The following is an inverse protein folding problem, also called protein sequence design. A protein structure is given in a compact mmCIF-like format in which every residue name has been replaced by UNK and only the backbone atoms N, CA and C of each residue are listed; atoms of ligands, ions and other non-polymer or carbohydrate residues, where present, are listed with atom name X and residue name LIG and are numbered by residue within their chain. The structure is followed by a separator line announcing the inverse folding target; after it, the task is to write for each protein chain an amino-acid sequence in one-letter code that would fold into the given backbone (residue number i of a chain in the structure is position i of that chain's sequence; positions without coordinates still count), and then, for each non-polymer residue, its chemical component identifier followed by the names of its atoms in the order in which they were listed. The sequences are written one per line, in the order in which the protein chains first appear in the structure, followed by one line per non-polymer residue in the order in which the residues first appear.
data_IF_471333365190
#
_entry.id   IF_471333365190
#
_cell.length_a   1.000
_cell.length_b   1.000
_cell.length_c   1.000
_cell.angle_alpha   90.00
_cell.angle_beta   90.00
_cell.angle_gamma   90.00
#
_symmetry.space_group_name_H-M   'P 1'
#
loop_
_entity.id
_entity.type
_entity.pdbx_description
1 polymer ?
#
# COMPACT_ATOMS: atom_id res chain seq x y z
N UNK A 1 25.44 6.72 -7.06
CA UNK A 1 24.98 8.08 -8.56
C UNK A 1 23.65 7.89 -8.21
N UNK A 2 23.40 8.76 -9.08
CA UNK A 2 21.78 8.58 -9.49
C UNK A 2 21.22 7.77 -10.28
N UNK A 3 21.11 6.56 -10.45
CA UNK A 3 20.82 5.33 -11.16
C UNK A 3 19.67 5.87 -12.39
N UNK A 4 20.17 5.62 -13.27
CA UNK A 4 19.63 5.89 -14.43
C UNK A 4 18.37 4.50 -15.18
N UNK A 5 17.57 4.87 -14.00
CA UNK A 5 15.95 4.66 -14.52
C UNK A 5 15.69 4.88 -15.68
N UNK A 6 14.90 3.86 -16.93
CA UNK A 6 14.35 4.20 -17.92
C UNK A 6 13.15 5.34 -17.20
N UNK A 7 13.19 6.05 -18.53
CA UNK A 7 12.10 7.41 -18.44
C UNK A 7 11.49 7.31 -19.32
N UNK A 8 9.64 7.98 -19.39
CA UNK A 8 9.02 8.20 -20.81
C UNK A 8 8.56 9.73 -20.48
N UNK A 9 8.85 10.85 -20.92
CA UNK A 9 8.77 12.05 -20.70
C UNK A 9 9.05 12.37 -19.80
N UNK A 10 10.41 12.51 -19.75
CA UNK A 10 11.29 12.61 -18.39
C UNK A 10 10.93 11.91 -16.63
N UNK A 11 9.82 11.23 -16.81
CA UNK A 11 9.28 10.73 -15.69
C UNK A 11 9.94 8.99 -15.78
N UNK A 12 10.64 8.40 -14.42
CA UNK A 12 11.00 7.66 -14.20
C UNK A 12 9.44 6.27 -14.40
N UNK A 13 10.25 5.04 -15.10
CA UNK A 13 9.35 3.76 -15.18
C UNK A 13 10.26 2.59 -14.24
N UNK A 14 9.78 2.47 -13.31
CA UNK A 14 10.83 1.47 -12.54
C UNK A 14 10.27 0.92 -11.99
N UNK A 15 8.64 0.13 -11.98
CA UNK A 15 8.12 -0.88 -11.26
C UNK A 15 8.48 -1.99 -11.56
N UNK A 16 8.77 -3.01 -10.39
CA UNK A 16 9.35 -4.54 -10.18
C UNK A 16 7.83 -5.27 -10.43
N UNK A 17 8.48 -6.54 -11.12
CA UNK A 17 6.89 -7.25 -11.06
C UNK A 17 7.08 -8.39 -9.31
N UNK A 18 5.35 -8.33 -9.28
CA UNK A 18 5.56 -9.33 -8.05
C UNK A 18 6.51 -10.46 -7.95
N UNK A 19 6.80 -10.71 -6.66
CA UNK A 19 8.07 -12.63 -7.21
C UNK A 19 6.75 -13.07 -6.58
N UNK A 20 6.80 -14.33 -7.81
CA UNK A 20 5.55 -15.66 -6.79
C UNK A 20 5.48 -15.71 -5.51
N UNK A 21 3.76 -15.70 -4.80
CA UNK A 21 3.87 -16.18 -3.39
C UNK A 21 2.77 -16.71 -3.17
N UNK A 22 2.79 -17.81 -2.81
CA UNK A 22 1.77 -19.36 -2.66
C UNK A 22 0.29 -18.54 -1.87
N UNK A 23 0.42 -17.38 -0.96
CA UNK A 23 0.27 -17.19 0.01
C UNK A 23 -0.93 -16.13 -0.81
N UNK A 24 -0.75 -15.57 -1.94
CA UNK A 24 -1.34 -14.43 -2.59
C UNK A 24 -3.09 -15.56 -2.96
N UNK A 25 -4.30 -14.58 -2.17
CA UNK A 25 -5.44 -14.55 -2.64
C UNK A 25 -5.90 -14.45 -3.69
N UNK A 26 -6.07 -15.62 -5.05
CA UNK A 26 -6.58 -15.73 -6.12
C UNK A 26 -7.89 -15.17 -6.11
N UNK A 27 -8.09 -14.26 -6.83
CA UNK A 27 -9.75 -13.37 -6.82
C UNK A 27 -10.71 -14.68 -7.94
N UNK A 28 -11.31 -14.69 -7.20
CA UNK A 28 -12.34 -15.31 -7.94
C UNK A 28 -13.96 -14.47 -8.20
N UNK A 29 -14.71 -14.05 -9.37
CA UNK A 29 -15.41 -13.38 -9.47
C UNK A 29 -16.78 -13.61 -8.77
N UNK A 30 -17.58 -12.67 -8.63
CA UNK A 30 -18.89 -13.24 -8.68
C UNK A 30 -19.39 -13.36 -10.05
N UNK A 31 -20.72 -14.06 -9.79
CA UNK A 31 -21.35 -14.23 -11.26
C UNK A 31 -22.42 -13.13 -11.60
N UNK A 32 -22.60 -11.85 -11.04
CA UNK A 32 -23.43 -10.51 -11.58
C UNK A 32 -22.97 -10.32 -13.07
N UNK A 33 -24.74 -9.91 -13.41
CA UNK A 33 -24.35 -9.34 -15.16
C UNK A 33 -23.72 -8.61 -15.11
N UNK A 34 -22.77 -8.64 -15.88
CA UNK A 34 -21.72 -7.55 -16.60
C UNK A 34 -22.27 -6.65 -17.35
N UNK A 35 -22.00 -4.79 -17.18
CA UNK A 35 -22.33 -4.25 -18.56
C UNK A 35 -21.53 -4.22 -19.80
N UNK A 36 -22.31 -4.25 -20.40
CA UNK A 36 -21.50 -4.44 -21.93
C UNK A 36 -20.33 -3.32 -22.02
N UNK A 37 -20.42 -2.16 -21.71
CA UNK A 37 -19.22 -0.88 -21.03
C UNK A 37 -19.31 -0.35 -19.99
N UNK A 38 -18.02 0.14 -18.87
CA UNK A 38 -17.72 0.96 -18.10
C UNK A 38 -17.52 1.98 -18.44
N UNK A 39 -17.64 3.19 -18.63
CA UNK A 39 -17.00 4.48 -18.95
C UNK A 39 -15.84 4.96 -17.59
N UNK A 40 -14.68 5.94 -17.70
CA UNK A 40 -14.44 6.54 -16.15
C UNK A 40 -15.52 6.96 -15.82
N UNK A 41 -14.95 7.16 -14.87
CA UNK A 41 -15.87 8.39 -13.66
C UNK A 41 -15.41 9.61 -14.26
N UNK A 42 -16.38 10.10 -14.00
CA UNK A 42 -15.94 12.08 -14.59
C UNK A 42 -14.87 12.91 -13.67
N UNK A 43 -15.49 12.29 -12.50
CA UNK A 43 -14.76 13.16 -11.49
C UNK A 43 -13.46 12.14 -10.57
N UNK A 44 -12.42 12.03 -11.55
CA UNK A 44 -11.17 11.34 -11.19
C UNK A 44 -10.26 12.31 -10.79
N UNK A 45 -9.65 11.85 -9.58
CA UNK A 45 -8.62 12.87 -9.28
C UNK A 45 -7.48 12.24 -9.73
N UNK A 46 -7.21 13.32 -10.37
CA UNK A 46 -5.47 12.59 -11.58
C UNK A 46 -4.46 13.49 -11.00
N UNK A 47 -3.48 12.24 -10.81
CA UNK A 47 -2.19 12.78 -9.78
C UNK A 47 -0.50 12.80 -11.36
N UNK A 48 0.13 13.34 -9.93
CA UNK A 48 1.48 14.01 -11.07
C UNK A 48 2.35 13.42 -9.95
N UNK A 49 2.76 11.86 -10.41
CA UNK A 49 4.13 11.60 -9.44
C UNK A 49 5.89 12.19 -9.90
N UNK A 50 5.88 13.19 -10.89
CA UNK A 50 6.71 14.15 -11.27
C UNK A 50 7.99 13.55 -11.72
N UNK A 51 9.44 13.63 -10.68
CA UNK A 51 10.20 13.02 -11.61
C UNK A 51 11.07 11.92 -10.87
N UNK A 52 10.03 10.91 -9.90
CA UNK A 52 10.27 10.31 -8.45
C UNK A 52 9.69 8.55 -9.67
N UNK A 53 10.38 7.92 -9.15
CA UNK A 53 9.67 6.30 -9.44
C UNK A 53 8.65 5.84 -8.66
N UNK A 54 8.09 7.11 -7.85
CA UNK A 54 7.03 6.59 -7.14
C UNK A 54 5.45 6.11 -7.44
N UNK A 55 5.20 5.49 -9.01
CA UNK A 55 4.59 4.86 -9.60
C UNK A 55 3.52 4.36 -8.56
N UNK A 56 3.75 3.13 -8.12
CA UNK A 56 3.24 2.48 -7.43
C UNK A 56 2.24 3.12 -6.33
N UNK A 57 2.83 4.07 -5.22
CA UNK A 57 1.97 4.89 -4.82
C UNK A 57 0.88 5.26 -5.27
N UNK A 58 1.35 6.28 -6.32
CA UNK A 58 0.68 7.52 -7.34
C UNK A 58 -0.78 5.91 -8.04
N UNK A 59 -0.79 5.05 -8.37
CA UNK A 59 -1.19 4.21 -9.09
C UNK A 59 -2.49 3.58 -7.83
N UNK A 60 -1.86 2.96 -6.64
CA UNK A 60 -2.55 2.72 -5.85
C UNK A 60 -3.18 3.77 -5.03
N UNK A 61 -3.01 5.21 -4.93
CA UNK A 61 -3.62 6.30 -4.52
C UNK A 61 -4.61 7.01 -5.23
N UNK A 62 -4.82 6.88 -6.63
CA UNK A 62 -5.69 6.56 -7.98
C UNK A 62 -6.86 5.91 -7.71
N UNK A 63 -6.58 4.75 -7.18
CA UNK A 63 -7.50 3.55 -6.91
C UNK A 63 -8.51 3.71 -5.89
N UNK A 64 -7.45 4.09 -4.51
CA UNK A 64 -8.27 4.17 -3.16
C UNK A 64 -8.93 5.36 -3.29
N UNK A 65 -8.73 6.56 -4.14
CA UNK A 65 -8.95 7.87 -4.19
C UNK A 65 -10.75 7.56 -4.98
N UNK A 66 -10.38 6.73 -5.93
CA UNK A 66 -12.17 6.70 -6.66
C UNK A 66 -12.94 5.65 -5.62
N UNK A 67 -12.53 4.99 -4.93
CA UNK A 67 -12.87 3.99 -3.93
C UNK A 67 -13.85 4.89 -2.85
N UNK A 68 -13.00 5.30 -2.03
CA UNK A 68 -12.99 6.98 -1.32
C UNK A 68 -14.56 7.74 -1.54
N UNK A 69 -14.31 8.52 -3.06
CA UNK A 69 -15.30 9.14 -3.89
C UNK A 69 -16.29 8.56 -3.71
N UNK A 70 -16.53 7.13 -3.85
CA UNK A 70 -17.89 6.54 -3.63
C UNK A 70 -18.26 5.90 -2.13
N UNK A 71 -17.73 6.30 -1.57
CA UNK A 71 -18.16 5.96 -0.09
C UNK A 71 -18.21 7.41 0.76
N UNK A 72 -17.40 8.38 0.28
CA UNK A 72 -17.74 9.58 0.66
C UNK A 72 -17.03 11.13 -0.34
N UNK A 73 -18.87 11.77 -0.22
CA UNK A 73 -19.03 13.04 -1.00
C UNK A 73 -17.88 14.06 -0.76
N UNK A 74 -17.16 14.39 0.16
CA UNK A 74 -15.94 14.72 0.69
C UNK A 74 -14.92 14.92 -0.59
N UNK A 75 -14.75 13.88 -0.77
CA UNK A 75 -13.51 13.24 -2.31
C UNK A 75 -11.77 13.51 -1.35
N UNK A 76 -12.00 13.01 -0.21
CA UNK A 76 -10.95 13.08 0.51
C UNK A 76 -9.82 12.07 -0.24
N UNK A 77 -8.69 13.05 -0.29
CA UNK A 77 -7.61 12.26 -0.87
C UNK A 77 -6.45 11.65 -0.20
N UNK A 78 -5.63 10.41 -0.51
CA UNK A 78 -4.54 9.77 0.16
C UNK A 78 -3.42 10.19 -0.04
N UNK A 79 -2.43 10.45 0.84
CA UNK A 79 -1.26 10.58 0.37
C UNK A 79 -0.70 9.55 -0.44
N UNK A 80 -0.39 9.97 -1.48
CA UNK A 80 0.68 8.55 -2.56
C UNK A 80 2.10 8.77 -1.70
N UNK A 81 2.70 9.90 -1.07
CA UNK A 81 3.92 9.71 -0.43
C UNK A 81 3.78 8.90 0.81
N UNK A 82 3.01 8.80 1.71
CA UNK A 82 2.85 7.33 2.85
C UNK A 82 2.71 6.38 2.20
N UNK A 83 2.09 6.00 1.09
CA UNK A 83 1.75 4.59 0.36
C UNK A 83 3.21 4.10 -0.12
N UNK A 84 4.19 4.90 -1.21
CA UNK A 84 5.10 4.56 -1.67
C UNK A 84 5.92 4.49 -0.89
N UNK A 85 6.54 5.24 0.37
CA UNK A 85 7.16 4.95 1.60
C UNK A 85 7.57 3.66 2.69
N UNK A 86 5.42 3.48 2.63
CA UNK A 86 5.65 1.83 2.98
C UNK A 86 5.65 1.13 1.96
N UNK A 87 5.24 1.36 0.77
CA UNK A 87 5.75 -0.21 -0.58
C UNK A 87 7.23 -0.52 -0.43
N UNK A 88 8.10 0.74 -0.46
CA UNK A 88 9.35 0.22 0.40
C UNK A 88 9.84 -0.29 1.52
N UNK A 89 9.45 -0.07 2.53
CA UNK A 89 9.53 -0.50 3.42
C UNK A 89 8.88 -2.09 3.49
N UNK A 90 7.86 -2.64 3.31
CA UNK A 90 6.74 -3.77 2.89
C UNK A 90 7.68 -4.69 1.63
N UNK A 91 8.55 -4.01 0.55
CA UNK A 91 8.71 -5.38 -0.12
C UNK A 91 9.72 -5.79 0.00
N UNK A 92 9.72 -7.10 -0.62
CA UNK A 92 10.45 -8.28 -0.02
C UNK A 92 11.84 -8.63 -0.51
N UNK A 93 12.95 -6.85 -0.98
CA UNK A 93 13.59 -7.31 -1.83
C UNK A 93 14.51 -6.59 -0.34
N UNK A 94 15.13 -7.49 0.74
CA UNK A 94 16.17 -6.91 1.12
C UNK A 94 17.55 -7.02 0.62
N UNK A 95 17.90 -5.56 0.88
CA UNK A 95 19.26 -5.76 0.66
C UNK A 95 20.09 -4.73 -0.67
N UNK A 96 19.24 -4.43 -1.78
CA UNK A 96 19.32 -3.98 -2.84
C UNK A 96 19.12 -2.41 -3.16
N UNK A 97 20.12 -2.00 -2.75
CA UNK A 97 19.84 -0.45 -3.41
C UNK A 97 18.72 -0.07 -4.80
N UNK A 98 17.16 -0.61 -4.73
CA UNK A 98 16.19 0.18 -5.54
C UNK A 98 15.84 0.79 -5.52
N UNK A 99 15.88 2.01 -6.63
CA UNK A 99 14.52 3.15 -6.50
C UNK A 99 13.06 2.49 -6.95
N UNK A 100 12.92 1.22 -7.13
CA UNK A 100 11.87 0.84 -7.26
C UNK A 100 11.11 0.35 -6.29
N UNK A 101 9.91 -0.28 -6.76
CA UNK A 101 8.75 -1.05 -5.65
C UNK A 101 7.57 -1.80 -6.18
N UNK A 102 7.27 -2.84 -5.77
CA UNK A 102 6.21 -3.40 -6.61
C UNK A 102 4.70 -2.89 -6.17
N UNK A 103 4.06 -3.79 -6.72
CA UNK A 103 2.57 -3.84 -6.52
C UNK A 103 2.02 -4.30 -5.38
N UNK A 104 2.38 -5.53 -5.12
CA UNK A 104 2.04 -5.94 -3.64
C UNK A 104 3.27 -5.47 -2.47
N UNK A 105 4.29 -4.69 -2.60
CA UNK A 105 4.74 -3.59 -1.58
C UNK A 105 3.51 -2.80 -1.32
N UNK A 106 3.48 -2.12 -2.26
CA UNK A 106 2.38 -1.07 -2.14
C UNK A 106 0.66 -1.55 -1.16
N UNK A 107 0.58 -2.82 -1.69
CA UNK A 107 -0.86 -3.32 -0.58
C UNK A 107 -0.12 -3.83 0.16
N UNK A 108 0.86 -4.59 0.77
CA UNK A 108 1.31 -4.83 2.13
C UNK A 108 1.87 -3.95 2.71
N UNK A 109 2.07 -2.82 2.39
CA UNK A 109 2.28 -1.22 3.46
C UNK A 109 0.79 -0.73 3.57
N UNK A 110 -0.30 -0.79 2.74
CA UNK A 110 -1.09 -0.63 2.93
C UNK A 110 -2.29 -0.97 3.77
N UNK A 111 -2.01 -2.47 3.83
CA UNK A 111 -2.52 -3.46 4.99
C UNK A 111 -2.03 -3.06 6.15
N UNK A 112 -0.94 -3.34 6.22
CA UNK A 112 -0.53 -2.56 7.58
C UNK A 112 -0.25 -1.52 8.14
N UNK A 113 -0.79 -0.59 7.82
CA UNK A 113 -0.19 0.81 7.44
C UNK A 113 -1.66 1.57 8.01
N UNK A 114 -2.42 1.65 6.73
CA UNK A 114 -3.78 2.16 6.34
C UNK A 114 -3.13 3.13 5.55
N UNK A 115 -3.52 4.32 5.02
CA UNK A 115 -2.98 5.17 4.39
C UNK A 115 -3.34 6.61 4.87
N UNK A 116 -2.89 7.33 5.04
CA UNK A 116 -3.30 8.96 5.75
C UNK A 116 -3.93 9.91 4.55
N UNK A 117 -4.70 11.26 4.85
CA UNK A 117 -4.86 12.28 3.93
C UNK A 117 -3.62 13.48 3.85
N UNK A 118 -3.54 13.26 2.48
CA UNK A 118 -2.46 13.86 1.31
C UNK A 118 -2.31 15.07 2.43
N UNK A 119 -3.22 15.89 2.97
CA UNK A 119 -2.63 16.89 3.80
C UNK A 119 -1.89 16.57 5.17
N UNK A 120 -1.65 15.25 5.54
CA UNK A 120 -0.91 14.93 6.86
C UNK A 120 0.61 14.52 6.09
N UNK A 121 0.68 13.82 5.01
CA UNK A 121 2.09 13.97 4.49
C UNK A 121 1.79 14.41 2.92
N UNK A 122 2.24 15.47 2.60
CA UNK A 122 2.33 16.06 0.94
C UNK A 122 3.63 15.24 0.24
N UNK A 123 3.17 14.92 -0.82
CA UNK A 123 3.90 14.71 -1.78
C UNK A 123 4.86 15.81 -2.11
N UNK A 124 6.09 15.51 -1.95
CA UNK A 124 7.29 16.21 -2.86
C UNK A 124 8.57 15.34 -3.29
N UNK A 125 8.84 15.57 -4.64
CA UNK A 125 9.53 14.69 -5.39
C UNK A 125 10.79 14.94 -4.83
N UNK A 126 11.61 14.04 -4.30
CA UNK A 126 13.05 13.89 -4.00
C UNK A 126 13.03 14.89 -2.09
N UNK A 127 11.93 14.36 -1.35
CA UNK A 127 12.27 14.73 -0.30
C UNK A 127 11.42 13.69 0.67
N UNK A 128 11.75 12.65 0.59
CA UNK A 128 11.28 11.24 1.38
C UNK A 128 11.66 12.04 3.05
N UNK A 129 10.43 11.48 3.60
CA UNK A 129 10.25 12.37 4.88
C UNK A 129 10.05 10.67 6.20
N UNK A 130 9.19 11.00 7.33
CA UNK A 130 9.08 10.24 8.42
C UNK A 130 7.63 9.67 8.54
N UNK A 131 6.94 8.93 8.76
CA UNK A 131 5.76 8.75 9.29
C UNK A 131 5.68 9.34 10.96
N UNK A 132 4.82 10.43 10.78
CA UNK A 132 4.62 11.31 11.60
C UNK A 132 3.11 10.45 12.23
N UNK A 133 3.19 10.49 14.25
CA UNK A 133 2.09 10.17 15.00
C UNK A 133 0.29 10.73 14.09
N UNK A 134 0.66 11.96 13.84
CA UNK A 134 -0.42 12.18 13.16
C UNK A 134 -1.38 11.79 11.89
N UNK A 135 -0.10 11.56 11.02
CA UNK A 135 -0.52 10.60 9.91
C UNK A 135 -0.32 9.00 9.98
N UNK A 136 0.09 8.72 10.95
CA UNK A 136 -0.40 7.18 11.50
C UNK A 136 -1.46 6.85 12.31
N UNK A 137 -1.85 7.88 12.46
CA UNK A 137 -3.44 8.26 13.39
C UNK A 137 -4.60 7.78 12.50
N UNK A 138 -4.56 9.48 11.82
CA UNK A 138 -5.07 8.93 10.25
C UNK A 138 -5.20 8.15 9.43
N UNK A 139 -3.89 7.45 9.17
CA UNK A 139 -3.80 6.21 8.32
C UNK A 139 -5.37 5.21 8.32
N UNK A 140 -5.24 4.96 10.07
CA UNK A 140 -6.45 4.08 10.22
C UNK A 140 -7.78 4.07 10.30
N UNK A 141 -8.10 4.91 9.75
CA UNK A 141 -8.94 5.49 8.88
C UNK A 141 -9.60 5.04 7.35
N UNK A 142 -8.06 4.79 6.83
CA UNK A 142 -8.05 4.24 5.25
C UNK A 142 -7.44 2.67 5.63
N UNK A 143 -8.07 1.97 5.62
CA UNK A 143 -7.77 0.32 5.78
C UNK A 143 -8.03 -0.02 4.41
N UNK A 144 -7.59 -1.68 4.22
CA UNK A 144 -7.98 -2.37 3.13
C UNK A 144 -9.07 -3.02 4.03
N UNK A 145 -9.99 -3.73 3.28
CA UNK A 145 -10.64 -4.69 3.70
C UNK A 145 -10.21 -5.92 3.13
N UNK A 146 -10.09 -6.32 2.06
CA UNK A 146 -9.57 -7.34 1.53
C UNK A 146 -8.79 -7.28 0.16
N UNK A 147 -8.03 -7.93 -0.31
CA UNK A 147 -7.40 -7.40 -1.66
C UNK A 147 -7.00 -9.01 -2.43
N UNK A 148 -6.69 -9.05 -3.33
CA UNK A 148 -6.45 -10.61 -4.19
C UNK A 148 -6.14 -10.14 -5.26
N UNK A 149 -5.26 -11.31 -5.67
CA UNK A 149 -4.58 -11.23 -6.61
C UNK A 149 -5.38 -11.77 -7.97
N UNK A 150 -5.10 -11.00 -9.15
CA UNK A 150 -5.75 -11.50 -10.35
C UNK A 150 -5.14 -12.16 -11.26
N UNK A 151 -5.61 -13.09 -11.58
CA UNK A 151 -5.18 -13.67 -13.22
C UNK A 151 -5.64 -13.23 -14.11
N UNK A 152 -4.73 -13.12 -15.63
CA UNK A 152 -4.61 -12.13 -16.53
C UNK A 152 -5.95 -12.53 -17.79
N UNK A 153 -6.69 -13.19 -17.21
CA UNK A 153 -8.01 -13.52 -17.11
C UNK A 153 -8.92 -12.40 -17.80
N UNK A 154 -8.99 -11.88 -19.24
CA UNK A 154 -9.49 -10.43 -19.69
C UNK A 154 -11.35 -10.55 -19.07
N UNK A 155 -11.83 -11.74 -18.70
CA UNK A 155 -13.10 -11.88 -18.21
C UNK A 155 -13.33 -11.23 -16.73
N UNK A 156 -12.29 -11.76 -16.04
CA UNK A 156 -11.87 -11.51 -14.52
C UNK A 156 -11.94 -10.22 -14.38
N UNK A 157 -10.86 -9.66 -15.45
CA UNK A 157 -11.11 -7.72 -15.18
C UNK A 157 -12.34 -7.02 -15.64
N UNK A 158 -13.00 -7.69 -16.59
CA UNK A 158 -14.10 -6.78 -16.71
C UNK A 158 -15.05 -7.30 -15.22
N UNK A 159 -15.36 -8.36 -14.50
CA UNK A 159 -16.20 -8.43 -13.54
C UNK A 159 -15.28 -7.99 -12.26
N UNK A 160 -14.27 -7.65 -12.07
CA UNK A 160 -13.04 -7.18 -11.14
C UNK A 160 -13.73 -5.14 -11.19
N UNK A 161 -13.97 -4.71 -12.19
CA UNK A 161 -14.22 -3.47 -12.46
C UNK A 161 -15.73 -3.48 -12.39
N UNK A 162 -16.76 -3.92 -12.68
CA UNK A 162 -18.25 -3.91 -11.96
C UNK A 162 -18.56 -4.52 -10.68
N UNK A 163 -17.66 -4.87 -10.00
CA UNK A 163 -17.68 -5.74 -9.14
C UNK A 163 -17.36 -4.34 -7.91
N UNK A 164 -16.04 -3.96 -8.08
CA UNK A 164 -14.87 -2.87 -6.97
C UNK A 164 -15.63 -1.54 -7.78
N UNK A 165 -15.11 -1.81 -9.48
CA UNK A 165 -15.49 -0.26 -10.06
C UNK A 165 -13.32 0.42 -10.46
N UNK A 166 -12.45 -0.18 -10.09
CA UNK A 166 -11.03 -0.31 -10.00
C UNK A 166 -10.27 -1.43 -9.94
N UNK A 167 -9.14 -1.81 -10.37
CA UNK A 167 -8.34 -2.78 -10.24
C UNK A 167 -6.84 -2.40 -10.72
N UNK A 168 -5.75 -1.74 -9.91
CA UNK A 168 -4.98 -2.03 -9.73
C UNK A 168 -3.94 -2.83 -10.46
N UNK A 169 -2.27 -2.19 -11.07
CA UNK A 169 -2.01 -3.09 -12.26
C UNK A 169 -0.69 -2.37 -12.40
N UNK A 170 0.46 -3.42 -12.78
CA UNK A 170 1.46 -2.72 -13.23
C UNK A 170 1.64 -3.18 -14.49
N UNK A 171 2.28 -2.43 -15.85
CA UNK A 171 2.90 -3.06 -17.16
C UNK A 171 4.00 -2.70 -17.70
N UNK A 172 4.37 -3.46 -18.45
CA UNK A 172 5.62 -3.60 -18.97
C UNK A 172 5.39 -2.13 -20.23
N UNK A 173 5.37 -1.11 -19.60
CA UNK A 173 5.66 0.22 -20.92
C UNK A 173 6.40 0.25 -21.79
N UNK A 174 5.59 0.84 -23.15
CA UNK A 174 6.59 1.10 -24.18
C UNK A 174 6.48 2.57 -24.81
N UNK A 175 7.21 3.14 -25.65
CA UNK A 175 7.31 4.80 -26.27
C UNK A 175 5.53 5.22 -26.30
N UNK A 176 5.00 4.03 -27.24
CA UNK A 176 3.36 4.35 -27.28
C UNK A 176 2.83 5.43 -25.84
N UNK A 177 3.66 5.13 -24.71
CA UNK A 177 2.87 5.89 -23.72
C UNK A 177 3.32 7.44 -23.47
N UNK A 178 3.95 7.59 -24.52
CA UNK A 178 4.53 9.07 -24.43
C UNK A 178 3.56 10.26 -24.51
N UNK A 179 3.72 11.16 -23.88
CA UNK A 179 2.58 12.81 -24.28
C UNK A 179 2.42 13.05 -25.12
N UNK A 180 2.58 12.84 -26.50
CA UNK A 180 3.15 12.81 -27.97
C UNK A 180 1.82 12.33 -28.57
N UNK A 181 2.19 11.13 -27.76
CA UNK A 181 1.44 9.86 -28.95
C UNK A 181 0.47 9.76 -28.42
N UNK A 182 -0.21 10.20 -27.42
CA UNK A 182 -1.25 9.57 -26.80
C UNK A 182 -2.74 10.52 -26.69
N UNK A 183 -2.19 11.83 -27.46
CA UNK A 183 -3.10 12.84 -27.15
C UNK A 183 -4.70 12.36 -28.11
N UNK A 184 -4.57 11.12 -28.91
CA UNK A 184 -6.31 10.80 -29.21
C UNK A 184 -7.04 9.97 -27.75
N UNK A 185 -5.84 9.66 -26.65
CA UNK A 185 -7.26 8.92 -25.73
C UNK A 185 -6.94 7.83 -25.56
N UNK A 186 -6.01 7.23 -26.78
CA UNK A 186 -5.98 5.70 -27.00
C UNK A 186 -4.19 5.71 -27.26
N UNK A 187 -3.99 4.53 -25.99
CA UNK A 187 -2.24 4.58 -26.50
C UNK A 187 -1.88 3.35 -27.38
N UNK A 188 -0.98 3.83 -28.35
CA UNK A 188 -0.52 3.61 -29.64
C UNK A 188 0.50 1.88 -29.22
N UNK A 189 -0.22 0.67 -29.17
CA UNK A 189 1.01 0.07 -29.01
C UNK A 189 1.84 0.03 -30.42
N UNK A 190 2.98 -0.43 -29.51
CA UNK A 190 4.65 0.05 -29.89
C UNK A 190 5.40 -0.99 -29.65
N UNK A 191 6.15 -1.72 -30.38
CA UNK A 191 6.92 -2.34 -29.73
C UNK A 191 8.14 -2.47 -28.95
N UNK A 192 8.69 -3.19 -28.11
CA UNK A 192 9.74 -3.33 -27.43
C UNK A 192 9.07 -2.77 -25.65
N UNK A 193 10.32 -2.79 -24.51
CA UNK A 193 9.77 -2.27 -23.61
C UNK A 193 10.75 -1.05 -23.14
N UNK A 194 10.04 0.02 -22.70
CA UNK A 194 10.96 0.91 -22.06
C UNK A 194 10.78 0.78 -20.64
N UNK A 195 10.15 0.37 -19.79
CA UNK A 195 10.00 0.13 -17.94
C UNK A 195 8.90 -0.41 -17.39
N UNK A 196 8.95 -0.58 -16.51
CA UNK A 196 7.51 -0.88 -15.30
C UNK A 196 7.04 0.12 -14.98
N UNK A 197 5.53 0.58 -15.04
CA UNK A 197 4.96 1.37 -14.87
C UNK A 197 3.52 0.97 -13.71
N UNK A 198 3.21 1.95 -12.65
CA UNK A 198 1.41 1.05 -12.32
C UNK A 198 0.67 2.22 -12.43
N UNK A 199 -0.50 2.11 -12.34
CA UNK A 199 -1.65 2.55 -12.70
C UNK A 199 -2.89 2.47 -12.23
N UNK A 200 -3.99 2.58 -12.37
CA UNK A 200 -5.02 2.22 -12.00
C UNK A 200 -6.55 1.99 -13.34
N UNK A 201 -7.03 0.90 -13.58
CA UNK A 201 -8.04 0.99 -14.21
C UNK A 201 -9.41 1.34 -13.83
N UNK A 202 -9.76 2.00 -14.37
CA UNK A 202 -11.21 2.83 -13.79
C UNK A 202 -12.44 2.46 -15.09
N UNK A 203 -12.21 1.76 -16.05
CA UNK A 203 -13.50 1.47 -16.24
C UNK A 203 -12.88 0.80 -18.01
N UNK A 204 -13.81 0.20 -19.33
CA UNK A 204 -13.57 -0.39 -20.14
C UNK A 204 -14.59 -0.25 -21.23
N UNK A 205 -14.14 -0.35 -22.57
CA UNK A 205 -15.07 -0.11 -23.61
C UNK A 205 -15.25 -1.60 -24.42
N UNK A 206 -15.32 -1.57 -25.44
CA UNK A 206 -15.10 -3.19 -26.70
C UNK A 206 -13.84 -3.05 -27.13
N UNK A 207 -12.92 -1.76 -26.98
CA UNK A 207 -11.67 -1.84 -27.40
C UNK A 207 -10.66 -1.84 -26.42
N UNK A 208 -10.79 -2.16 -25.26
CA UNK A 208 -10.03 -1.86 -24.20
C UNK A 208 -10.13 -1.09 -22.80
N UNK A 209 -9.22 -0.84 -21.99
CA UNK A 209 -9.52 -0.62 -20.55
C UNK A 209 -9.41 0.76 -20.42
N UNK A 210 -10.05 1.75 -19.73
CA UNK A 210 -9.59 2.76 -19.25
C UNK A 210 -8.78 3.22 -17.93
N UNK A 211 -7.88 3.80 -18.23
CA UNK A 211 -6.65 3.82 -17.28
C UNK A 211 -6.58 5.39 -16.89
N UNK A 212 -6.32 5.12 -15.68
CA UNK A 212 -5.82 6.39 -14.99
C UNK A 212 -4.55 6.12 -14.37
N UNK A 213 -3.76 7.55 -15.19
CA UNK A 213 -1.97 7.73 -15.05
C UNK A 213 -1.99 8.65 -14.16
N UNK A 214 -0.63 8.61 -13.02
CA UNK A 214 0.01 9.65 -12.64
C UNK A 214 0.84 10.60 -13.34
N UNK A 215 0.63 10.95 -15.09
CA UNK A 215 1.39 11.96 -15.40
C UNK A 215 1.12 13.38 -15.18
N UNK A 216 0.00 13.76 -14.63
CA UNK A 216 -0.88 14.91 -14.62
C UNK A 216 -1.97 15.05 -16.12
N UNK A 217 -2.41 15.79 -16.16
CA UNK A 217 -3.74 16.33 -16.52
C UNK A 217 -3.46 15.95 -18.14
N UNK A 218 -2.24 16.82 -18.46
CA UNK A 218 -1.61 16.66 -19.79
C UNK A 218 -1.12 15.69 -20.67
N UNK A 219 -1.27 14.50 -19.85
CA UNK A 219 -1.18 13.05 -20.41
C UNK A 219 -2.29 12.53 -20.72
N UNK A 220 -2.23 12.17 -22.41
CA UNK A 220 -3.85 11.15 -22.77
C UNK A 220 -4.73 12.41 -22.75
N UNK A 221 -6.12 11.90 -22.60
CA UNK A 221 -7.06 13.19 -22.54
C UNK A 221 -7.62 13.39 -20.94
N UNK A 222 -6.86 14.31 -20.36
CA UNK A 222 -6.93 14.70 -19.00
C UNK A 222 -6.37 13.64 -18.18
N UNK A 223 -5.50 13.23 -18.37
CA UNK A 223 -4.69 11.72 -17.42
C UNK A 223 -5.52 10.69 -17.27
N UNK A 224 -6.44 10.40 -18.66
CA UNK A 224 -6.94 8.91 -18.67
C UNK A 224 -6.37 8.65 -20.30
N UNK A 225 -6.54 7.61 -20.50
CA UNK A 225 -6.77 6.85 -21.79
C UNK A 225 -6.78 5.73 -22.26
N UNK A 226 -7.08 5.03 -23.38
CA UNK A 226 -7.74 3.41 -22.99
C UNK A 226 -6.41 3.01 -23.47
N UNK A 227 -6.06 1.70 -23.25
CA UNK A 227 -5.27 0.50 -22.92
C UNK A 227 -6.03 -0.59 -23.74
N UNK A 228 -5.47 -0.95 -25.08
CA UNK A 228 -6.06 -1.59 -25.84
C UNK A 228 -6.08 -3.13 -25.33
N UNK A 229 -6.99 -3.79 -25.67
CA UNK A 229 -6.43 -5.41 -25.01
C UNK A 229 -5.72 -6.05 -25.79
N UNK A 230 -5.26 -5.62 -26.96
CA UNK A 230 -3.85 -5.86 -27.45
C UNK A 230 -2.87 -5.88 -26.58
N UNK A 231 -2.69 -4.38 -26.50
CA UNK A 231 -1.56 -4.04 -25.46
C UNK A 231 -1.72 -4.95 -24.14
N UNK A 232 -2.82 -4.78 -23.48
CA UNK A 232 -2.95 -5.02 -22.27
C UNK A 232 -2.34 -6.86 -22.13
N UNK A 233 -2.83 -7.58 -23.15
CA UNK A 233 -2.54 -9.03 -23.04
C UNK A 233 -1.06 -9.17 -22.84
N UNK A 234 -0.40 -8.26 -23.94
CA UNK A 234 1.31 -8.94 -24.38
C UNK A 234 2.37 -7.89 -23.20
N UNK A 235 1.47 -6.93 -22.02
CA UNK A 235 2.38 -5.98 -20.91
C UNK A 235 1.94 -5.85 -19.87
N UNK A 236 0.58 -6.79 -19.05
CA UNK A 236 0.58 -6.59 -18.15
C UNK A 236 1.64 -7.35 -17.39
N UNK A 237 1.64 -6.67 -15.96
CA UNK A 237 3.00 -7.58 -15.39
C UNK A 237 2.06 -7.82 -13.98
N UNK A 238 1.52 -7.07 -13.27
CA UNK A 238 0.64 -7.51 -12.08
C UNK A 238 -0.58 -6.60 -11.92
N UNK A 239 -1.81 -7.30 -11.47
CA UNK A 239 -3.12 -6.86 -11.12
C UNK A 239 -3.79 -7.40 -10.16
N UNK A 240 -4.33 -6.27 -9.61
CA UNK A 240 -4.81 -6.36 -7.67
C UNK A 240 -6.33 -5.90 -7.75
N UNK A 241 -7.33 -6.60 -7.10
CA UNK A 241 -8.38 -6.07 -6.85
C UNK A 241 -8.82 -5.54 -5.34
N UNK A 242 -9.12 -5.20 -4.81
CA UNK A 242 -9.72 -4.77 -3.44
C UNK A 242 -11.04 -4.07 -3.19
N UNK A 243 -10.83 -4.37 -1.65
CA UNK A 243 -11.74 -3.50 -1.04
C UNK A 243 -11.68 -2.72 0.06
N UNK A 244 -12.13 -1.12 0.68
CA UNK A 244 -12.08 -0.56 1.80
C UNK A 244 -12.57 -1.48 2.30
N UNK A 245 -12.38 -1.45 3.85
CA UNK A 245 -12.24 -2.00 5.24
C UNK A 245 -13.61 -0.78 5.03
N UNK A 246 -14.79 -1.06 6.49
CA UNK A 246 -15.36 -0.44 7.07
C UNK A 246 -14.81 0.17 8.08
N UNK A 247 -14.74 1.70 8.31
CA UNK A 247 -13.84 2.07 9.85
C UNK A 247 -15.19 1.81 10.89
N UNK A 248 -14.69 0.45 11.37
CA UNK A 248 -15.11 0.52 12.85
C UNK A 248 -14.51 1.05 13.92
N UNK A 249 -13.90 2.13 14.20
CA UNK A 249 -13.01 2.67 15.23
C UNK A 249 -13.92 2.82 16.74
N UNK A 250 -15.19 2.66 16.85
CA UNK A 250 -16.16 2.14 17.94
C UNK A 250 -15.70 0.59 18.18
N UNK A 251 -15.08 -0.40 17.47
CA UNK A 251 -14.34 -1.53 17.90
C UNK A 251 -12.99 -1.98 18.07
N UNK A 252 -11.94 -1.10 17.42
CA UNK A 252 -10.75 -0.80 17.18
C UNK A 252 -10.63 -0.76 18.68
N UNK A 253 -9.64 -1.87 19.06
CA UNK A 253 -8.91 -1.76 20.85
C UNK A 253 -10.16 -2.41 21.60
N UNK A 254 -11.22 -2.74 21.43
CA UNK A 254 -12.28 -3.79 21.97
C UNK A 254 -11.40 -5.23 21.20
N UNK A 255 -10.76 -5.65 22.32
CA UNK A 255 -10.36 -7.04 22.84
C UNK A 255 -11.38 -7.97 22.46
N UNK A 256 -12.57 -8.77 21.55
CA UNK A 256 -13.08 -9.57 21.95
C UNK A 256 -12.52 -10.59 22.89
N UNK A 257 -12.84 -9.87 24.44
CA UNK A 257 -13.06 -10.84 25.29
C UNK A 257 -14.73 -11.49 25.19
N UNK A 258 -14.17 -12.37 23.65
CA UNK A 258 -15.28 -13.47 23.33
C UNK A 258 -14.40 -14.57 24.64
N UNK A 259 -15.66 -14.65 25.56
CA UNK A 259 -15.43 -15.86 26.49
C UNK A 259 -15.79 -16.58 25.57
N UNK A 260 -15.50 -17.25 24.45
CA UNK A 260 -14.79 -18.34 23.88
C UNK A 260 -13.76 -18.55 23.83
N UNK A 261 -12.97 -18.90 24.75
CA UNK A 261 -11.84 -20.25 24.64
C UNK A 261 -12.06 -21.36 24.27
N UNK A 262 -12.55 -21.10 22.63
CA UNK A 262 -12.63 -22.65 21.93
C UNK A 262 -11.00 -22.00 21.49
N UNK A 263 -9.76 -23.20 22.26
CA UNK A 263 -8.65 -23.94 21.85
C UNK A 263 -8.57 -23.63 20.31
N UNK A 264 -7.73 -22.93 19.57
CA UNK A 264 -7.78 -23.04 17.84
C UNK A 264 -8.35 -21.82 17.07
N UNK A 265 -8.23 -20.24 17.36
CA UNK A 265 -8.86 -19.75 16.52
C UNK A 265 -7.38 -19.50 16.19
N UNK A 266 -6.96 -20.52 15.15
CA UNK A 266 -5.52 -20.33 13.97
C UNK A 266 -5.05 -19.41 13.70
N UNK A 267 -5.88 -18.40 12.99
CA UNK A 267 -5.69 -17.17 11.85
C UNK A 267 -5.07 -16.04 12.82
N UNK A 268 -5.30 -15.76 14.52
CA UNK A 268 -4.60 -14.63 14.76
C UNK A 268 -3.06 -15.24 14.65
N UNK A 269 -2.81 -16.49 15.83
CA UNK A 269 -1.70 -17.47 15.74
C UNK A 269 -1.04 -17.05 14.39
N UNK A 270 -1.18 -17.52 13.27
CA UNK A 270 -0.66 -17.19 12.04
C UNK A 270 -0.32 -15.81 11.36
N UNK A 271 -0.99 -15.12 11.57
CA UNK A 271 -0.63 -13.94 10.60
C UNK A 271 0.22 -12.62 11.61
N UNK A 272 -0.08 -12.58 12.85
CA UNK A 272 0.50 -11.46 13.68
C UNK A 272 -0.10 -10.11 13.30
N UNK A 273 -0.43 -9.23 14.45
CA UNK A 273 -1.19 -7.97 14.33
C UNK A 273 -0.25 -7.16 13.07
N UNK A 274 -1.23 -6.04 12.89
CA UNK A 274 -0.77 -5.14 11.50
C UNK A 274 0.30 -4.20 12.66
N UNK A 275 1.56 -3.80 11.79
CA UNK A 275 2.30 -2.49 12.73
C UNK A 275 1.86 -1.86 12.89
N UNK A 276 0.94 -1.01 12.38
CA UNK A 276 0.29 0.19 13.11
C UNK A 276 -0.62 0.04 13.89
N UNK A 277 -1.05 -1.07 14.24
CA UNK A 277 -1.77 -1.38 15.72
C UNK A 277 -0.82 -1.29 16.54
N UNK A 278 0.32 -1.65 16.53
CA UNK A 278 1.70 -1.45 17.95
C UNK A 278 3.22 -0.40 17.56
N UNK A 279 2.33 0.54 16.63
CA UNK A 279 3.76 1.49 16.66
C UNK A 279 3.94 2.27 17.41
N UNK A 280 5.06 2.79 18.03
CA UNK A 280 5.30 3.40 18.96
C UNK A 280 5.33 2.74 19.82
N UNK A 281 5.69 1.42 20.36
CA UNK A 281 5.26 0.33 21.95
C UNK A 281 6.19 -0.90 21.26
N UNK A 282 7.11 -0.53 20.08
CA UNK A 282 8.56 -1.39 20.07
C UNK A 282 9.62 -0.65 19.45
N UNK A 283 10.81 -1.05 19.15
CA UNK A 283 11.62 -1.21 18.68
C UNK A 283 12.16 -2.28 18.10
N UNK A 284 12.79 -2.32 16.63
CA UNK A 284 12.75 -3.76 16.19
C UNK A 284 14.46 -3.66 15.44
N UNK A 285 15.31 -4.23 16.59
CA UNK A 285 16.43 -4.19 16.68
C UNK A 285 17.36 -5.34 16.03
N UNK A 286 17.95 -5.80 15.08
CA UNK A 286 19.06 -7.03 14.23
C UNK A 286 20.52 -6.34 13.98
N UNK A 287 21.47 -7.49 14.58
CA UNK A 287 22.67 -7.47 14.81
C UNK A 287 23.12 -6.05 14.73
N UNK A 288 22.22 -5.49 15.94
CA UNK A 288 22.78 -4.18 16.64
C UNK A 288 22.44 -2.64 15.55
N UNK A 289 21.91 -3.32 14.61
CA UNK A 289 21.35 -2.03 13.55
C UNK A 289 19.80 -2.53 13.93
N UNK A 290 19.25 -0.81 12.90
CA UNK A 290 17.85 -0.72 13.16
C UNK A 290 17.09 -1.72 11.90
N UNK A 291 16.59 -2.67 12.26
CA UNK A 291 15.48 -3.62 11.26
C UNK A 291 14.24 -2.47 10.86
N UNK A 292 15.14 -1.99 9.58
CA UNK A 292 14.17 -0.77 8.50
C UNK A 292 13.47 -1.14 7.23
N UNK A 293 13.16 -2.57 7.56
CA UNK A 293 12.86 -2.88 6.04
C UNK A 293 11.53 -4.19 6.56
N UNK A 294 10.86 -4.62 5.99
CA UNK A 294 10.03 -5.85 6.40
C UNK A 294 8.21 -5.24 7.69
N UNK A 295 7.92 -5.95 7.94
CA UNK A 295 6.36 -6.12 8.43
C UNK A 295 6.52 -5.34 9.63
N UNK A 296 7.59 -5.45 10.55
CA UNK A 296 7.41 -4.87 11.88
C UNK A 296 8.93 -4.05 11.98
N UNK A 297 8.85 -3.13 10.18
CA UNK A 297 10.36 -2.21 10.43
C UNK A 297 10.33 -1.20 11.39
N UNK A 298 11.56 -0.94 11.93
CA UNK A 298 11.51 0.32 12.99
C UNK A 298 12.86 0.73 12.69
N UNK A 299 13.22 2.35 13.04
CA UNK A 299 14.13 3.08 12.78
C UNK A 299 14.39 4.59 13.92
N UNK A 300 15.23 5.22 13.98
CA UNK A 300 16.01 5.83 14.99
C UNK A 300 14.12 7.26 14.63
N UNK A 301 13.83 7.46 13.40
CA UNK A 301 13.00 8.28 13.58
C UNK A 301 11.90 7.64 14.21
N UNK A 302 11.22 6.48 14.08
CA UNK A 302 9.91 5.81 15.14
C UNK A 302 10.10 6.06 16.61
N UNK A 303 11.67 5.68 17.13
CA UNK A 303 12.43 5.60 18.20
C UNK A 303 11.98 7.77 18.70
N UNK A 304 12.42 8.20 17.80
CA UNK A 304 12.27 9.68 18.17
C UNK A 304 10.88 10.27 18.66
N UNK A 305 9.90 10.05 16.90
CA UNK A 305 8.27 9.98 17.03
C UNK A 305 7.57 9.55 18.76
N UNK A 306 7.80 8.46 19.05
CA UNK A 306 7.85 8.03 20.38
C UNK A 306 8.00 8.53 21.43
N UNK A 307 9.57 9.28 21.31
CA UNK A 307 10.00 9.99 22.68
C UNK A 307 9.47 11.55 22.51
N UNK A 308 9.34 12.31 21.63
CA UNK A 308 8.68 13.21 21.53
C UNK A 308 7.25 13.47 21.95
N UNK A 309 6.46 11.51 21.65
CA UNK A 309 4.99 11.56 21.96
C UNK A 309 4.99 11.82 23.46
N UNK A 310 5.85 11.17 24.40
CA UNK A 310 5.56 10.68 25.53
C UNK A 310 6.35 12.15 26.33
N UNK A 311 7.12 13.02 25.89
CA UNK A 311 7.75 13.84 26.62
C UNK A 311 6.57 14.74 26.58
N UNK A 312 5.41 15.67 25.65
CA UNK A 312 4.50 16.12 25.75
C UNK A 312 2.99 15.02 26.61
N UNK A 313 3.26 14.10 27.16
CA UNK A 313 2.27 13.38 27.72
C UNK A 313 1.89 12.93 29.00
N UNK A 314 1.70 14.03 29.97
CA UNK A 314 1.53 13.84 31.46
C UNK A 314 0.70 12.50 31.54
N UNK A 315 0.17 11.82 30.79
CA UNK A 315 -0.87 10.54 31.15
C UNK A 315 0.13 9.20 32.13
N UNK A 316 1.37 9.11 31.67
CA UNK A 316 1.85 8.02 31.62
C UNK A 316 2.79 8.78 32.68
N UNK A 317 2.95 8.05 33.65
CA UNK A 317 3.69 8.06 35.46
C UNK A 317 5.05 7.13 35.09
N UNK A 318 4.92 6.34 34.60
CA UNK A 318 6.04 5.27 33.95
C UNK A 318 5.96 4.98 32.58
N UNK A 319 7.82 4.61 32.58
CA UNK A 319 7.50 4.00 31.43
C UNK A 319 8.41 2.60 31.20
N UNK A 320 8.05 1.38 30.79
CA UNK A 320 8.82 0.00 31.28
C UNK A 320 9.20 -0.22 29.79
N UNK A 321 10.40 -0.31 29.85
CA UNK A 321 11.08 -0.85 28.95
C UNK A 321 11.43 -2.82 28.81
N UNK A 322 10.89 -3.52 27.88
CA UNK A 322 10.50 -4.83 27.79
C UNK A 322 11.31 -5.69 26.74
N UNK A 323 12.32 -6.17 26.94
CA UNK A 323 12.84 -7.21 26.28
C UNK A 323 12.76 -8.17 26.33
N UNK A 324 12.03 -9.07 24.86
CA UNK A 324 11.46 -9.87 25.11
C UNK A 324 11.77 -11.60 25.94
N UNK A 325 13.39 -11.11 25.91
CA UNK A 325 14.57 -12.37 26.27
C UNK A 325 14.51 -13.70 24.17
N UNK A 326 15.46 -14.12 24.57
CA UNK A 326 16.09 -15.39 23.31
C UNK A 326 14.85 -15.71 22.84
N UNK A 327 14.86 -16.50 21.32
CA UNK A 327 13.15 -17.39 21.25
C UNK A 327 12.04 -17.49 20.87
N UNK A 328 12.20 -16.01 20.88
CA UNK A 328 11.15 -15.31 20.42
C UNK A 328 10.87 -14.59 19.05
N UNK A 329 10.06 -15.11 17.99
CA UNK A 329 9.77 -14.52 16.52
C UNK A 329 9.60 -12.96 16.86
N UNK A 330 9.70 -12.19 16.11
CA UNK A 330 9.59 -11.11 15.31
C UNK A 330 7.69 -10.62 15.55
N UNK A 331 7.30 -12.27 15.21
CA UNK A 331 5.71 -12.18 15.72
C UNK A 331 5.23 -12.74 16.74
N UNK A 332 5.56 -13.10 17.44
CA UNK A 332 5.61 -13.33 19.17
C UNK A 332 5.50 -12.14 19.69
N UNK A 333 6.64 -11.58 19.44
CA UNK A 333 6.70 -9.78 19.86
C UNK A 333 5.45 -9.32 19.64
N UNK A 334 5.25 -9.01 18.69
CA UNK A 334 4.15 -7.98 18.10
C UNK A 334 3.14 -8.61 18.87
N UNK A 335 2.57 -10.02 19.21
CA UNK A 335 1.53 -10.06 19.97
C UNK A 335 1.38 -9.74 20.79
N UNK A 336 2.67 -9.74 21.50
CA UNK A 336 3.04 -9.65 23.44
C UNK A 336 2.54 -8.16 23.17
N UNK A 337 3.20 -7.25 22.01
CA UNK A 337 2.84 -5.87 22.39
C UNK A 337 1.37 -5.44 22.14
N UNK A 338 0.81 -6.01 21.11
CA UNK A 338 -0.77 -5.74 21.00
C UNK A 338 -1.80 -6.22 22.34
N UNK A 339 -1.15 -7.09 22.92
CA UNK A 339 -2.05 -7.83 24.41
C UNK A 339 -2.24 -6.75 25.27
N UNK A 340 -0.72 -6.42 25.72
CA UNK A 340 0.06 -5.69 26.68
C UNK A 340 -0.13 -4.52 26.80
N UNK A 341 0.49 -3.19 25.98
CA UNK A 341 0.24 -2.03 25.31
C UNK A 341 -1.16 -1.08 25.78
N UNK A 342 -2.25 -1.86 25.49
CA UNK A 342 -3.21 -1.31 26.23
C UNK A 342 -3.93 -1.88 27.46
N UNK A 343 -3.34 -2.82 28.27
CA UNK A 343 -3.70 -2.91 29.52
C UNK A 343 -2.55 -1.71 30.57
N UNK A 344 -1.08 -1.79 30.24
CA UNK A 344 -0.53 -1.04 30.76
C UNK A 344 -0.89 0.32 30.73
N UNK A 345 -1.11 0.69 29.44
CA UNK A 345 -1.54 2.58 29.21
C UNK A 345 -3.11 2.81 30.24
N UNK A 346 -3.50 1.42 30.53
CA UNK A 346 -4.48 2.06 31.46
C UNK A 346 -4.38 2.32 32.64
N UNK A 347 -3.16 1.56 33.00
CA UNK A 347 -2.66 1.49 34.40
C UNK A 347 -1.54 2.93 34.41
N UNK A 348 -1.74 4.13 33.51
CA UNK A 348 -0.23 4.81 33.97
C UNK A 348 1.12 4.59 33.54
N UNK A 349 1.24 3.59 33.02
CA UNK A 349 2.54 2.68 32.89
C UNK A 349 2.76 2.96 31.45
N UNK A 350 3.95 3.21 30.23
CA UNK A 350 4.20 2.91 28.68
C UNK A 350 4.52 2.05 28.80
N UNK A 351 4.40 1.15 27.59
CA UNK A 351 5.35 0.34 27.65
C UNK A 351 5.98 -0.19 26.06
N UNK A 352 7.28 0.13 26.18
CA UNK A 352 8.35 0.21 24.96
C UNK A 352 8.83 -1.39 25.03
N UNK A 353 9.07 -1.92 23.93
CA UNK A 353 9.57 -3.30 23.71
C UNK A 353 10.47 -3.33 22.72
N UNK A 354 11.38 -3.81 23.07
CA UNK A 354 12.57 -4.54 22.10
C UNK A 354 12.09 -6.06 21.50
N UNK A 355 12.26 -5.89 20.29
CA UNK A 355 11.93 -6.80 19.26
C UNK A 355 13.14 -7.09 18.42
N UNK A 356 13.86 -8.72 18.27
CA UNK A 356 15.14 -9.16 17.94
C UNK A 356 14.73 -10.54 17.02
N UNK A 357 15.33 -10.62 16.27
CA UNK A 357 15.20 -11.74 14.97
C UNK A 357 15.91 -12.99 16.40
N UNK A 358 15.24 -13.80 16.85
CA UNK A 358 15.78 -14.21 17.52
C UNK A 358 15.21 -15.88 17.56
N UNK A 359 14.71 -16.29 16.44
CA UNK A 359 14.31 -17.69 15.65
C UNK A 359 15.16 -18.75 15.41
N UNK A 360 14.50 -19.74 15.68
CA UNK A 360 15.46 -21.22 15.35
C UNK A 360 15.94 -21.66 14.17
N UNK A 361 15.22 -21.03 13.70
CA UNK A 361 15.11 -20.65 11.70
C UNK A 361 15.35 -19.72 11.61
N UNK A 362 16.66 -18.99 11.03
CA UNK A 362 17.01 -17.80 10.10
C UNK A 362 17.04 -18.85 8.41
#
# INVERSE_FOLDING_TARGET
MPENHAKINNIPVNVVADQPDMRDWIYQPALIQLKATLPPPEDLQILNQGTEGACTGFGLAGAINLLNAKRNPDKIRVSPRMIYEMARKFDEWEGEEYSGSSCRGAIKGWANMGVCEESFWPYKASKPGSLSRLAAKNARSNTIGAYYRMTPRIADFHAALNETGTVFCSANVHSGWSRSLVKSGTIPLRPGRTGGHAFALVGYNENGFWIQNSWGTNWGKDGIALWTYEDWERNLVDAWVFRLALPTPQILGRSYTASTKAEGDITDIIIGPARGEIQGHFVHIDDGDFHDAGKYFSNLADVKETAENLVNNDKYQHLLFYAHGGLNSPKDSANRIKDMAPLFKKNGVYSYHWMYDTGIME
#
